data_IF_201208699713
#
_entry.id   IF_201208699713
#
_cell.length_a   1.000
_cell.length_b   1.000
_cell.length_c   1.000
_cell.angle_alpha   90.00
_cell.angle_beta   90.00
_cell.angle_gamma   90.00
#
_symmetry.space_group_name_H-M   'P 1'
#
loop_
_entity.id
_entity.type
_entity.pdbx_description
1 polymer ?
#
# COMPACT_ATOMS: atom_id res chain seq x y z
N UNK A 1 4.54 -0.24 -7.64
CA UNK A 1 4.09 0.78 -6.59
C UNK A 1 3.20 2.18 -7.40
N UNK A 2 4.13 3.02 -8.47
CA UNK A 2 3.59 3.78 -8.94
C UNK A 2 2.26 3.79 -9.57
N UNK A 3 2.65 2.70 -10.26
CA UNK A 3 1.52 2.33 -11.51
C UNK A 3 -0.32 1.60 -10.43
N UNK A 4 0.28 1.50 -9.19
CA UNK A 4 -0.60 1.16 -8.16
C UNK A 4 -1.51 2.84 -8.14
N UNK A 5 -0.35 3.98 -7.50
CA UNK A 5 -0.75 5.04 -7.49
C UNK A 5 -1.63 5.60 -8.49
N UNK A 6 -1.16 5.42 -9.80
CA UNK A 6 -1.83 6.08 -10.92
C UNK A 6 -3.22 5.57 -11.04
N UNK A 7 -3.34 4.00 -10.95
CA UNK A 7 -4.86 3.70 -10.98
C UNK A 7 -5.51 4.28 -9.52
N UNK A 8 -5.38 3.93 -8.85
CA UNK A 8 -5.66 4.76 -7.49
C UNK A 8 -6.35 6.25 -7.74
N UNK A 9 -4.96 7.27 -7.93
CA UNK A 9 -5.66 8.41 -8.37
C UNK A 9 -6.84 8.93 -9.60
N UNK A 10 -6.86 7.60 -10.59
CA UNK A 10 -7.79 7.25 -11.83
C UNK A 10 -9.40 6.96 -11.19
N UNK A 11 -9.54 5.99 -10.55
CA UNK A 11 -10.44 5.67 -9.55
C UNK A 11 -10.62 6.66 -8.47
N UNK A 12 -10.55 7.47 -8.33
CA UNK A 12 -10.32 8.52 -7.35
C UNK A 12 -11.98 9.01 -6.73
N UNK A 13 -12.84 8.98 -8.11
CA UNK A 13 -14.06 9.75 -7.76
C UNK A 13 -15.09 8.20 -7.39
N UNK A 14 -15.23 6.96 -8.34
CA UNK A 14 -15.81 5.64 -7.88
C UNK A 14 -15.32 5.42 -6.10
N UNK A 15 -14.09 5.65 -6.02
CA UNK A 15 -13.75 4.85 -4.58
C UNK A 15 -13.85 6.08 -3.57
N UNK A 16 -14.13 7.51 -3.50
CA UNK A 16 -14.58 8.72 -2.86
C UNK A 16 -15.96 8.14 -2.37
N UNK A 17 -16.82 7.95 -4.33
CA UNK A 17 -18.47 7.97 -3.47
C UNK A 17 -19.14 6.61 -2.84
N UNK A 18 -17.91 5.31 -3.13
CA UNK A 18 -18.32 4.18 -2.18
C UNK A 18 -17.81 4.66 -0.53
N UNK A 19 -16.74 5.02 -0.38
CA UNK A 19 -16.29 5.42 0.95
C UNK A 19 -16.84 6.40 2.01
N UNK A 20 -17.87 7.37 1.12
CA UNK A 20 -19.11 8.10 1.08
C UNK A 20 -19.90 7.84 2.11
N UNK A 21 -20.25 6.78 0.92
CA UNK A 21 -21.38 6.18 1.02
C UNK A 21 -21.52 5.25 2.03
N UNK A 22 -20.39 4.69 2.37
CA UNK A 22 -20.04 3.21 3.91
C UNK A 22 -19.90 4.19 4.93
N UNK A 23 -18.75 4.68 4.61
CA UNK A 23 -17.98 5.16 6.18
C UNK A 23 -18.71 6.70 6.02
N UNK A 24 -19.52 7.44 5.74
CA UNK A 24 -20.18 8.31 5.64
C UNK A 24 -19.49 10.10 5.53
N UNK A 25 -18.22 9.62 5.79
CA UNK A 25 -17.30 11.16 5.25
C UNK A 25 -18.25 11.90 4.72
N UNK A 26 -17.71 13.08 4.59
CA UNK A 26 -18.00 14.29 3.23
C UNK A 26 -17.55 13.88 1.84
N UNK A 27 -17.87 13.81 0.66
CA UNK A 27 -17.08 13.77 -1.00
C UNK A 27 -15.85 14.08 -0.58
N UNK A 28 -15.93 15.20 -0.13
CA UNK A 28 -14.79 16.32 -0.39
C UNK A 28 -13.40 15.61 0.92
N UNK A 29 -13.54 14.91 1.79
CA UNK A 29 -12.66 14.76 2.56
C UNK A 29 -12.30 13.05 1.91
N UNK A 30 -13.65 12.73 1.54
CA UNK A 30 -12.83 10.99 1.11
C UNK A 30 -12.19 11.26 -0.23
N UNK A 31 -12.06 12.17 -1.02
CA UNK A 31 -11.84 12.20 -2.33
C UNK A 31 -10.15 12.56 -1.29
N UNK A 32 -9.82 13.77 -0.40
CA UNK A 32 -8.46 14.30 0.09
C UNK A 32 -8.16 13.07 0.54
N UNK A 33 -8.37 11.64 1.35
CA UNK A 33 -8.03 10.27 1.50
C UNK A 33 -7.34 9.74 0.34
N UNK A 34 -7.90 9.57 -0.73
CA UNK A 34 -7.32 8.91 -1.84
C UNK A 34 -6.67 9.54 -2.39
N UNK A 35 -5.97 10.64 -2.75
CA UNK A 35 -5.07 11.46 -3.34
C UNK A 35 -4.23 11.49 -2.31
N UNK A 36 -4.64 11.45 -1.30
CA UNK A 36 -3.52 10.93 -0.02
C UNK A 36 -2.48 9.91 -0.06
N UNK A 37 -3.34 8.37 -0.03
CA UNK A 37 -3.06 7.06 -0.69
C UNK A 37 -2.19 7.46 -1.68
N UNK A 38 -3.04 7.84 -2.84
CA UNK A 38 -1.67 7.81 -3.98
C UNK A 38 0.13 8.59 -3.90
N UNK A 39 -0.46 9.83 -3.30
CA UNK A 39 1.04 9.93 -3.22
C UNK A 39 1.41 9.53 -2.03
N UNK A 40 1.36 8.90 -1.02
CA UNK A 40 1.86 7.32 0.00
C UNK A 40 2.54 6.39 -0.95
N UNK A 41 1.90 6.01 -1.90
CA UNK A 41 2.55 4.97 -2.68
C UNK A 41 3.55 5.56 -3.32
N UNK A 42 3.93 7.08 -4.15
CA UNK A 42 4.58 7.92 -4.91
C UNK A 42 6.35 7.50 -3.85
N UNK A 43 5.44 8.24 -2.27
CA UNK A 43 6.98 8.88 -1.68
C UNK A 43 7.49 7.02 -1.20
N UNK A 44 6.48 6.19 -1.09
CA UNK A 44 7.32 4.83 -0.71
C UNK A 44 8.16 4.03 -2.23
N UNK A 45 7.24 4.18 -3.19
CA UNK A 45 8.32 3.88 -3.92
C UNK A 45 9.69 4.63 -4.43
N UNK A 46 9.62 5.65 -3.55
CA UNK A 46 11.24 6.31 -3.80
C UNK A 46 12.00 6.00 -2.94
N UNK A 47 11.97 5.16 -1.98
CA UNK A 47 12.95 4.35 -0.87
C UNK A 47 13.18 3.90 -1.63
N UNK A 48 14.88 3.85 -1.05
CA UNK A 48 16.04 2.84 -1.15
C UNK A 48 16.36 2.21 -0.44
N UNK A 49 15.78 0.75 -0.41
CA UNK A 49 16.09 -0.51 0.35
C UNK A 49 17.48 -1.35 -0.07
N UNK A 50 18.15 -0.67 -1.41
CA UNK A 50 19.49 -1.66 -1.96
C UNK A 50 19.97 -1.54 -0.99
N UNK A 51 21.38 -2.99 -0.99
CA UNK A 51 22.30 -3.67 -0.47
C UNK A 51 23.44 -2.05 0.27
N UNK A 52 23.59 -1.47 1.11
CA UNK A 52 24.61 -0.42 1.58
C UNK A 52 25.92 -1.25 2.34
N UNK A 53 26.91 -0.74 1.51
CA UNK A 53 28.30 -1.33 1.85
C UNK A 53 28.64 -0.40 3.42
N UNK A 54 28.74 -0.56 4.34
CA UNK A 54 29.14 -0.26 5.15
C UNK A 54 30.34 0.03 6.05
N UNK A 55 31.73 -1.06 4.81
CA UNK A 55 32.68 -0.76 5.22
C UNK A 55 33.19 -1.79 3.75
N UNK A 56 34.48 -1.12 3.22
CA UNK A 56 35.60 -2.12 2.13
C UNK A 56 36.85 -1.49 2.59
N UNK A 57 37.87 -2.28 2.94
CA UNK A 57 39.22 -2.17 2.75
C UNK A 57 39.77 -3.43 2.21
N UNK A 58 41.18 -3.52 2.19
CA UNK A 58 42.03 -4.49 1.74
C UNK A 58 41.83 -5.84 2.23
N UNK A 59 41.37 -6.11 3.58
CA UNK A 59 41.52 -7.06 4.36
C UNK A 59 39.55 -7.45 4.79
N UNK A 60 38.58 -6.12 4.83
CA UNK A 60 36.99 -6.61 5.50
C UNK A 60 35.95 -5.99 4.07
N UNK A 61 35.47 -6.73 3.80
CA UNK A 61 33.94 -5.90 2.79
C UNK A 61 32.81 -6.32 4.04
N UNK A 62 32.24 -5.16 4.73
CA UNK A 62 30.42 -5.35 5.09
C UNK A 62 29.64 -4.74 4.30
N UNK A 63 28.57 -5.08 3.88
CA UNK A 63 27.54 -4.85 3.11
C UNK A 63 26.44 -5.01 4.24
N UNK A 64 25.55 -4.22 4.49
CA UNK A 64 24.22 -4.05 5.05
C UNK A 64 22.84 -4.48 4.23
N UNK A 65 22.13 -5.82 3.98
CA UNK A 65 20.81 -6.35 3.63
C UNK A 65 19.40 -5.96 4.08
N UNK A 66 18.92 -5.88 3.34
CA UNK A 66 17.52 -5.87 4.00
C UNK A 66 16.88 -6.77 3.29
N UNK A 67 16.20 -8.13 4.33
CA UNK A 67 15.18 -9.25 3.45
C UNK A 67 14.00 -8.94 3.73
N UNK A 68 13.19 -9.04 3.13
CA UNK A 68 11.56 -9.79 3.45
C UNK A 68 11.49 -10.93 4.20
N UNK A 69 10.12 -10.26 5.60
CA UNK A 69 9.97 -11.11 6.61
C UNK A 69 9.37 -12.05 5.94
N UNK A 70 8.45 -12.16 4.91
CA UNK A 70 7.52 -12.87 4.11
C UNK A 70 6.34 -12.94 4.06
N UNK A 71 5.60 -13.93 4.46
CA UNK A 71 3.77 -13.12 4.48
C UNK A 71 3.68 -12.34 5.66
N UNK A 72 2.92 -11.04 5.37
CA UNK A 72 2.54 -10.29 6.57
C UNK A 72 1.37 -10.30 6.34
N UNK A 73 0.64 -9.78 8.02
CA UNK A 73 -0.92 -9.21 8.11
C UNK A 73 -1.00 -8.12 8.20
N UNK A 74 -1.52 -7.22 7.69
CA UNK A 74 -2.55 -6.05 7.07
C UNK A 74 -4.16 -5.94 7.89
N UNK A 75 -4.31 -5.42 8.95
CA UNK A 75 -5.06 -5.18 9.92
C UNK A 75 -5.59 -3.73 9.74
N UNK A 76 -6.38 -3.16 9.16
CA UNK A 76 -7.02 -1.61 9.29
C UNK A 76 -8.20 -1.29 9.62
N UNK A 77 -8.08 -0.25 10.04
CA UNK A 77 -9.45 0.26 10.90
C UNK A 77 -10.14 1.25 9.90
N UNK A 78 -11.41 1.76 10.38
CA UNK A 78 -12.13 2.30 9.59
C UNK A 78 -12.52 3.71 8.86
N UNK A 79 -11.53 4.45 9.85
CA UNK A 79 -11.43 5.69 9.77
C UNK A 79 -10.95 6.49 8.75
N UNK A 80 -9.75 5.82 7.66
CA UNK A 80 -8.92 6.06 7.07
C UNK A 80 -9.12 4.71 6.21
N UNK A 81 -9.76 3.99 6.15
CA UNK A 81 -9.34 2.62 5.34
C UNK A 81 -8.61 2.37 4.02
N UNK A 82 -8.98 3.17 3.08
CA UNK A 82 -8.12 3.42 1.83
C UNK A 82 -6.37 3.74 2.27
N UNK A 83 -6.55 4.46 2.64
CA UNK A 83 -5.23 5.06 2.92
C UNK A 83 -4.72 4.25 3.68
N UNK A 84 -4.79 4.19 4.99
CA UNK A 84 -4.47 3.29 5.98
C UNK A 84 -4.06 1.66 5.83
N UNK A 85 -4.97 0.96 4.31
CA UNK A 85 -4.43 0.32 4.11
C UNK A 85 -3.23 0.14 3.18
N UNK A 86 -3.06 1.40 2.39
CA UNK A 86 -1.79 1.93 0.99
C UNK A 86 -0.97 2.25 2.04
N UNK A 87 -0.43 2.51 2.91
CA UNK A 87 0.36 2.87 4.06
C UNK A 87 0.77 1.32 4.69
N UNK A 88 -0.13 0.40 4.72
CA UNK A 88 0.46 -0.92 4.95
C UNK A 88 1.13 -1.48 3.83
N UNK A 89 0.32 -1.55 2.21
CA UNK A 89 0.59 -1.82 0.88
C UNK A 89 2.35 -1.51 0.95
N UNK A 90 2.61 -0.51 0.78
CA UNK A 90 3.07 0.66 0.46
C UNK A 90 5.02 -0.49 0.85
N UNK A 91 4.96 0.10 1.68
CA UNK A 91 6.18 -0.32 2.69
C UNK A 91 6.35 -2.10 2.23
N UNK A 92 5.63 -2.73 3.06
CA UNK A 92 5.51 -4.19 3.00
C UNK A 92 5.79 -4.56 1.18
N UNK A 93 5.08 -4.29 0.05
CA UNK A 93 5.81 -4.30 -1.34
C UNK A 93 7.55 -4.00 -1.54
N UNK A 94 7.60 -2.77 -1.35
CA UNK A 94 8.80 -2.63 -0.99
C UNK A 94 9.68 -3.37 -0.29
N UNK A 95 9.76 -3.80 0.80
CA UNK A 95 10.45 -4.63 1.00
C UNK A 95 10.48 -6.09 0.99
N UNK A 96 9.85 -6.72 -0.09
CA UNK A 96 9.62 -8.30 -1.05
C UNK A 96 9.02 -8.87 -0.08
N UNK A 97 7.49 -8.17 0.35
CA UNK A 97 6.89 -8.93 1.34
C UNK A 97 6.05 -9.24 0.75
N UNK A 98 4.73 -10.28 1.01
CA UNK A 98 3.32 -11.08 0.77
C UNK A 98 2.29 -10.16 1.68
N UNK A 99 0.82 -9.79 1.40
CA UNK A 99 0.09 -9.62 2.69
C UNK A 99 -1.39 -10.49 1.96
N UNK A 100 -1.55 -10.43 3.44
CA UNK A 100 -2.61 -11.08 4.00
C UNK A 100 -3.26 -9.76 4.69
N UNK A 101 -4.67 -9.16 3.87
CA UNK A 101 -5.66 -8.04 4.20
C UNK A 101 -7.10 -8.33 5.46
N UNK A 102 -6.45 -8.00 6.86
CA UNK A 102 -8.26 -7.99 7.42
C UNK A 102 -8.80 -6.38 7.45
N UNK A 103 -9.46 -5.95 6.70
CA UNK A 103 -10.41 -4.90 6.83
C UNK A 103 -10.90 -4.44 7.63
N UNK A 104 -11.67 -3.41 8.71
CA UNK A 104 -12.41 -3.41 9.48
C UNK A 104 -13.93 -3.75 8.73
N UNK A 105 -15.02 -4.79 9.48
CA UNK A 105 -15.85 -5.33 8.81
C UNK A 105 -16.78 -4.24 8.87
N UNK A 106 -16.70 -2.60 9.08
CA UNK A 106 -17.93 -1.08 9.38
C UNK A 106 -17.56 -0.70 7.91
N UNK A 107 -16.36 -0.89 7.63
CA UNK A 107 -16.04 -0.33 6.16
C UNK A 107 -15.27 -1.33 5.14
N UNK A 108 -16.00 -2.66 4.90
CA UNK A 108 -15.27 -3.05 3.86
C UNK A 108 -14.81 -2.98 2.62
N UNK A 109 -15.99 -1.92 2.08
CA UNK A 109 -16.08 -2.30 0.06
C UNK A 109 -14.94 -1.45 -0.29
N UNK A 110 -14.81 -0.11 0.22
CA UNK A 110 -13.32 0.79 -0.14
C UNK A 110 -11.98 0.06 0.21
N UNK A 111 -11.96 -0.70 1.04
CA UNK A 111 -10.55 -2.09 1.06
C UNK A 111 -10.57 -3.03 0.28
N UNK A 112 -11.57 -3.36 -0.73
CA UNK A 112 -11.69 -4.28 -1.12
C UNK A 112 -11.54 -3.53 -2.73
N UNK A 113 -11.88 -2.33 -3.07
CA UNK A 113 -12.04 -1.71 -4.44
C UNK A 113 -10.46 -1.91 -5.47
N UNK A 114 -9.44 -1.55 -4.01
CA UNK A 114 -7.94 -1.42 -4.50
C UNK A 114 -7.68 -2.81 -5.18
N UNK A 115 -7.62 -4.01 -4.73
CA UNK A 115 -7.80 -5.36 -5.28
C UNK A 115 -7.67 -5.52 -6.56
N UNK A 116 -9.23 -5.46 -7.01
CA UNK A 116 -9.49 -5.44 -8.46
C UNK A 116 -8.10 -4.40 -9.49
N UNK A 117 -8.34 -3.16 -8.93
CA UNK A 117 -6.99 -2.70 -9.88
C UNK A 117 -5.71 -2.57 -9.89
N UNK A 118 -5.33 -3.61 -8.83
CA UNK A 118 -3.75 -4.02 -8.61
C UNK A 118 -3.65 -5.50 -9.04
N UNK A 119 -4.83 -6.23 -9.74
CA UNK A 119 -4.75 -7.56 -9.41
C UNK A 119 -4.01 -8.04 -10.96
N UNK A 120 -3.75 -7.43 -11.91
CA UNK A 120 -2.60 -7.57 -12.67
C UNK A 120 -1.10 -7.24 -12.68
N UNK A 121 -1.00 -6.45 -12.06
CA UNK A 121 0.10 -6.11 -11.22
C UNK A 121 1.15 -6.44 -10.66
N UNK A 122 0.56 -8.17 -9.81
CA UNK A 122 1.60 -8.78 -8.93
C UNK A 122 1.00 -10.08 -9.42
N UNK A 123 1.76 -11.40 -9.15
CA UNK A 123 1.59 -12.98 -9.68
C UNK A 123 0.58 -13.02 -8.06
N UNK A 124 -0.28 -14.13 -8.55
CA UNK A 124 -1.54 -14.82 -7.28
C UNK A 124 -0.61 -14.90 -6.39
N UNK A 125 -1.34 -14.07 -5.36
CA UNK A 125 -0.99 -14.46 -3.62
C UNK A 125 -0.29 -13.38 -3.21
N UNK A 126 0.23 -12.39 -3.87
CA UNK A 126 0.72 -11.39 -3.52
C UNK A 126 0.22 -10.46 -2.35
N UNK A 127 -0.74 -10.14 -3.04
CA UNK A 127 -1.91 -9.33 -2.12
C UNK A 127 -3.37 -9.99 -2.39
N UNK A 128 -3.63 -10.23 -0.80
CA UNK A 128 -4.79 -11.06 -0.55
C UNK A 128 -5.33 -10.35 0.08
N UNK A 129 -6.93 -10.21 -0.24
CA UNK A 129 -8.02 -9.58 0.59
C UNK A 129 -9.22 -9.98 1.17
#
# INVERSE_FOLDING_TARGET
MRRIAARIDAATQALAETLTREQGKPLRDAQGEIMFAGYSLNLTAGLDLSPRTVKEDDNVRVVEYRHPLGVVAAITPWNFPIMLLINKIGPALLAGNTLGIKPAPTTPLPTLMPGPLCADLFPAGVVNV
#
